data_IF_645421688412
#
_entry.id   IF_645421688412
#
_cell.length_a   1.000
_cell.length_b   1.000
_cell.length_c   1.000
_cell.angle_alpha   90.00
_cell.angle_beta   90.00
_cell.angle_gamma   90.00
#
_symmetry.space_group_name_H-M   'P 1'
#
loop_
_entity.id
_entity.type
_entity.pdbx_description
1 polymer ?
#
# COMPACT_ATOMS: atom_id res chain seq x y z
N UNK A 1 -20.89 6.17 10.57
CA UNK A 1 -19.48 6.15 10.37
C UNK A 1 -19.00 7.50 10.20
N UNK A 2 -17.81 8.03 11.20
CA UNK A 2 -17.42 9.24 10.78
C UNK A 2 -16.46 8.99 9.46
N UNK A 3 -16.45 9.99 8.77
CA UNK A 3 -15.38 9.65 7.73
C UNK A 3 -13.57 9.26 7.76
N UNK A 4 -13.41 10.08 9.30
CA UNK A 4 -12.37 9.40 9.40
C UNK A 4 -12.15 7.92 10.06
N UNK A 5 -13.55 7.23 10.52
CA UNK A 5 -13.63 5.75 10.79
C UNK A 5 -13.60 4.92 9.05
N UNK A 6 -13.94 5.61 8.58
CA UNK A 6 -14.12 4.91 6.93
C UNK A 6 -12.89 4.58 6.71
N UNK A 7 -12.07 5.92 6.21
CA UNK A 7 -10.65 5.82 6.24
C UNK A 7 -9.98 4.76 6.54
N UNK A 8 -10.08 5.15 8.24
CA UNK A 8 -8.84 4.08 9.06
C UNK A 8 -9.03 2.69 8.78
N UNK A 9 -10.75 2.20 8.78
CA UNK A 9 -10.68 1.05 8.41
C UNK A 9 -10.33 0.68 7.01
N UNK A 10 -10.65 1.28 6.03
CA UNK A 10 -10.02 1.17 4.81
C UNK A 10 -8.49 0.74 4.60
N UNK A 11 -7.41 1.94 5.88
CA UNK A 11 -6.25 1.94 5.55
C UNK A 11 -5.71 0.20 6.40
N UNK A 12 -6.90 0.34 7.49
CA UNK A 12 -6.22 -1.41 8.37
C UNK A 12 -7.22 -2.92 7.31
N UNK A 13 -7.73 -2.46 6.30
CA UNK A 13 -7.68 -3.92 5.77
C UNK A 13 -7.07 -3.83 4.43
N UNK A 14 -6.08 -2.26 3.87
CA UNK A 14 -5.18 -2.81 3.36
C UNK A 14 -3.69 -3.34 3.50
N UNK A 15 -3.70 -2.65 5.39
CA UNK A 15 -2.48 -3.24 6.04
C UNK A 15 -2.55 -4.93 6.20
N UNK A 16 -3.89 -5.00 6.61
CA UNK A 16 -4.16 -6.65 6.66
C UNK A 16 -3.69 -7.01 5.40
N UNK A 17 -4.34 -7.13 4.29
CA UNK A 17 -3.95 -7.13 3.01
C UNK A 17 -2.22 -8.19 2.99
N UNK A 18 -1.61 -6.85 2.91
CA UNK A 18 -0.24 -6.27 2.92
C UNK A 18 0.23 -7.67 3.90
N UNK A 19 0.16 -7.45 5.34
CA UNK A 19 0.65 -8.47 6.32
C UNK A 19 0.25 -9.87 6.19
N UNK A 20 -0.64 -10.09 5.75
CA UNK A 20 -1.30 -11.95 5.56
C UNK A 20 -0.54 -12.19 4.08
N UNK A 21 -0.25 -11.99 3.06
CA UNK A 21 0.36 -12.37 2.06
C UNK A 21 2.25 -12.17 2.07
N UNK A 22 2.54 -12.95 2.32
CA UNK A 22 4.45 -12.78 2.20
C UNK A 22 4.89 -12.68 0.93
N UNK A 23 4.18 -13.46 -0.01
CA UNK A 23 4.60 -13.40 -1.65
C UNK A 23 3.54 -12.22 -2.05
N UNK A 24 3.65 -11.02 -1.93
CA UNK A 24 3.63 -9.84 -3.11
C UNK A 24 4.29 -9.87 -4.09
N UNK A 25 3.44 -9.68 -4.92
CA UNK A 25 4.22 -9.52 -6.29
C UNK A 25 4.06 -7.94 -6.54
N UNK A 26 5.53 -7.18 -7.22
CA UNK A 26 5.34 -5.53 -7.61
C UNK A 26 4.37 -5.56 -7.99
N UNK A 27 3.10 -6.11 -8.60
CA UNK A 27 2.50 -5.57 -9.41
C UNK A 27 1.00 -5.80 -9.07
N UNK A 28 0.78 -6.50 -8.03
CA UNK A 28 -0.15 -6.46 -6.75
C UNK A 28 0.25 -5.23 -5.57
N UNK A 29 0.97 -4.63 -5.16
CA UNK A 29 1.62 -3.87 -4.41
C UNK A 29 1.23 -2.54 -5.04
N UNK A 30 1.72 -2.33 -6.47
CA UNK A 30 1.51 -0.85 -7.37
C UNK A 30 -0.39 -0.62 -7.33
N UNK A 31 -1.04 -1.97 -7.65
CA UNK A 31 -2.01 -1.83 -7.72
C UNK A 31 -2.88 -1.32 -6.62
N UNK A 32 -2.58 -2.07 -5.49
CA UNK A 32 -3.32 -1.27 -4.37
C UNK A 32 -2.41 0.11 -3.86
N UNK A 33 -1.08 0.29 -4.20
CA UNK A 33 -1.35 1.94 -4.18
C UNK A 33 -2.01 2.78 -4.98
N UNK A 34 -2.05 2.06 -6.07
CA UNK A 34 -3.26 3.26 -6.70
C UNK A 34 -4.28 3.19 -6.24
N UNK A 35 -5.60 2.13 -5.59
CA UNK A 35 -6.07 2.10 -4.99
C UNK A 35 -6.55 2.81 -4.08
N UNK A 36 -5.51 3.17 -3.16
CA UNK A 36 -4.61 4.06 -1.83
C UNK A 36 -4.84 5.18 -2.04
N UNK A 37 -4.28 5.95 -3.12
CA UNK A 37 -4.20 6.90 -3.80
C UNK A 37 -5.85 7.62 -4.43
N UNK A 38 -6.62 6.37 -5.26
CA UNK A 38 -7.62 7.21 -5.53
C UNK A 38 -8.64 7.47 -4.35
N UNK A 39 -8.78 6.48 -3.45
CA UNK A 39 -8.85 6.91 -1.96
C UNK A 39 -8.77 8.01 -0.99
N UNK A 40 -7.46 8.45 -1.40
CA UNK A 40 -7.18 9.56 -0.66
C UNK A 40 -7.68 10.73 -1.23
N UNK A 41 -7.64 10.95 -2.43
CA UNK A 41 -7.95 11.38 -3.18
C UNK A 41 -9.91 12.14 -2.90
N UNK A 42 -10.05 11.18 -3.54
CA UNK A 42 -12.03 11.24 -2.53
C UNK A 42 -12.13 11.68 -1.67
N UNK A 43 -11.93 11.12 -0.33
CA UNK A 43 -11.12 11.87 0.70
C UNK A 43 -11.23 13.52 1.20
N UNK A 44 -10.75 13.89 -0.31
CA UNK A 44 -10.61 15.44 -0.08
C UNK A 44 -8.83 15.80 0.65
N UNK A 45 -8.27 14.62 0.51
CA UNK A 45 -6.46 14.67 0.79
C UNK A 45 -5.75 15.44 -0.50
N UNK A 46 -5.24 16.34 0.48
CA UNK A 46 -4.58 17.17 -0.73
C UNK A 46 -3.49 16.16 -1.90
N UNK A 47 -3.40 16.62 -2.98
CA UNK A 47 -2.91 15.45 -3.94
C UNK A 47 -1.34 15.46 -4.16
N UNK A 48 -0.59 16.68 -3.98
CA UNK A 48 1.04 16.34 -4.32
C UNK A 48 1.08 15.46 -2.67
N UNK A 49 0.32 15.42 -1.39
CA UNK A 49 0.66 14.72 -0.62
C UNK A 49 0.16 13.29 -1.12
N UNK A 50 -0.51 12.98 -1.95
CA UNK A 50 -0.54 11.65 -2.45
C UNK A 50 -0.06 11.14 -3.28
N UNK A 51 0.37 12.06 -3.93
CA UNK A 51 1.44 11.76 -5.30
C UNK A 51 3.10 11.06 -4.34
N UNK A 52 3.24 12.44 -3.71
CA UNK A 52 4.03 12.41 -2.62
C UNK A 52 4.20 10.56 -2.12
N UNK A 53 3.45 10.26 -1.17
CA UNK A 53 2.99 8.87 -0.93
C UNK A 53 3.54 8.06 -1.38
N UNK A 54 2.85 7.62 -3.09
CA UNK A 54 2.98 6.98 -4.09
C UNK A 54 4.17 6.79 -4.45
N UNK A 55 5.00 7.76 -4.49
CA UNK A 55 6.34 7.83 -5.15
C UNK A 55 7.43 6.92 -3.83
N UNK A 56 6.83 7.46 -2.98
CA UNK A 56 7.74 6.93 -1.63
C UNK A 56 7.50 5.20 -1.39
N UNK A 57 6.21 5.13 -1.50
CA UNK A 57 5.98 3.46 -1.76
C UNK A 57 6.62 3.06 -2.58
N UNK A 58 6.78 3.39 -4.35
CA UNK A 58 7.40 2.66 -5.34
C UNK A 58 8.79 3.24 -5.03
N UNK A 59 9.31 4.00 -4.30
CA UNK A 59 11.20 3.86 -4.28
C UNK A 59 11.00 2.81 -3.36
N UNK A 60 10.40 2.71 -2.14
CA UNK A 60 11.13 1.65 -1.22
C UNK A 60 11.17 0.09 -1.90
N UNK A 61 9.69 -0.33 -2.66
CA UNK A 61 9.50 -1.17 -3.49
C UNK A 61 10.82 -1.96 -4.05
N UNK A 62 11.26 -0.97 -5.10
CA UNK A 62 12.44 -0.84 -5.75
C UNK A 62 13.50 -1.09 -5.11
N UNK A 63 13.95 -0.20 -4.18
CA UNK A 63 14.72 -0.25 -3.11
C UNK A 63 15.77 -0.86 -2.00
N UNK A 64 14.47 -1.63 -1.78
CA UNK A 64 14.51 -3.05 -0.18
C UNK A 64 14.13 -4.03 -1.29
N UNK A 65 15.43 -4.45 -1.13
CA UNK A 65 15.14 -6.26 -0.99
C UNK A 65 14.51 -6.28 0.06
N UNK A 66 13.65 -7.86 -0.35
CA UNK A 66 13.06 -8.55 0.83
C UNK A 66 13.80 -8.97 1.61
N UNK A 67 14.05 -8.81 3.53
CA UNK A 67 14.85 -8.74 4.25
C UNK A 67 15.25 -10.64 3.70
N UNK A 68 16.59 -10.67 4.26
CA UNK A 68 17.20 -12.24 3.23
C UNK A 68 17.06 -13.19 4.41
N UNK A 69 15.91 -13.78 4.01
CA UNK A 69 15.12 -14.82 4.85
C UNK A 69 14.36 -15.74 4.46
N UNK A 70 13.24 -15.18 3.51
CA UNK A 70 12.32 -15.81 2.88
C UNK A 70 12.36 -15.97 1.21
N UNK A 71 12.67 -17.35 0.77
CA UNK A 71 12.81 -17.35 -0.69
C UNK A 71 11.48 -17.75 -0.93
N UNK A 72 11.30 -17.28 -2.49
CA UNK A 72 9.93 -18.11 -3.31
C UNK A 72 9.87 -19.10 -3.48
N UNK A 73 9.96 -19.91 -2.39
CA UNK A 73 10.11 -21.50 -3.02
C UNK A 73 9.45 -21.86 -1.81
N UNK A 74 8.77 -21.57 -0.83
CA UNK A 74 8.69 -22.27 0.50
C UNK A 74 6.90 -21.38 0.72
N UNK A 75 6.07 -21.60 -0.63
CA UNK A 75 4.68 -21.21 -0.74
C UNK A 75 4.22 -22.67 0.16
#
# INVERSE_FOLDING_TARGET
>A
MSFLESLGTGLRKILDKISRHPDLDETTILQTVNEIEKALIKADVNLDLVVKLGETIKKRIKQEQPPTGITKRDF
#
